data_IF_417749547184
#
_entry.id   IF_417749547184
#
_cell.length_a   1.000
_cell.length_b   1.000
_cell.length_c   1.000
_cell.angle_alpha   90.00
_cell.angle_beta   90.00
_cell.angle_gamma   90.00
#
_symmetry.space_group_name_H-M   'P 1'
#
loop_
_entity.id
_entity.type
_entity.pdbx_description
1 polymer ?
#
# COMPACT_ATOMS: atom_id res chain seq x y z
N UNK A 1 80.11 13.48 -36.31
CA UNK A 1 80.45 12.98 -34.99
C UNK A 1 79.52 12.76 -33.99
N UNK A 2 79.59 11.79 -33.29
CA UNK A 2 78.70 11.08 -32.20
C UNK A 2 77.38 10.26 -32.49
N UNK A 3 77.39 9.17 -33.04
CA UNK A 3 77.20 7.95 -32.39
C UNK A 3 75.87 7.80 -31.23
N UNK A 4 74.91 6.21 -31.89
CA UNK A 4 74.40 5.79 -30.81
C UNK A 4 73.30 6.13 -29.59
N UNK A 5 72.33 5.24 -29.29
CA UNK A 5 71.80 4.21 -30.15
C UNK A 5 70.48 3.50 -29.26
N UNK A 6 69.37 2.82 -29.45
CA UNK A 6 68.80 2.01 -28.61
C UNK A 6 67.12 2.56 -28.53
N UNK A 7 66.51 1.55 -28.36
CA UNK A 7 65.47 0.87 -29.57
C UNK A 7 63.81 0.97 -29.46
N UNK A 8 63.32 0.06 -30.46
CA UNK A 8 62.00 -0.26 -30.60
C UNK A 8 60.99 0.80 -30.81
N UNK A 9 59.93 0.17 -31.34
CA UNK A 9 59.51 -1.13 -31.96
C UNK A 9 58.32 -1.30 -33.23
N UNK A 10 58.50 -2.01 -34.02
CA UNK A 10 58.15 -2.39 -35.58
C UNK A 10 56.37 -2.47 -34.91
N UNK A 11 55.25 -1.45 -35.92
CA UNK A 11 53.94 -1.82 -35.49
C UNK A 11 54.01 -2.41 -36.92
N UNK A 12 53.12 -3.89 -36.90
CA UNK A 12 52.52 -4.57 -38.53
C UNK A 12 51.13 -3.58 -38.99
N UNK A 13 51.12 -4.01 -40.36
CA UNK A 13 50.15 -3.27 -40.87
C UNK A 13 48.47 -3.45 -40.75
N UNK A 14 47.79 -2.90 -41.12
CA UNK A 14 46.72 -3.46 -41.01
C UNK A 14 45.99 -4.48 -42.03
N UNK A 15 45.14 -5.66 -41.55
CA UNK A 15 44.54 -6.50 -42.56
C UNK A 15 43.08 -5.96 -42.52
N UNK A 16 42.44 -6.68 -43.68
CA UNK A 16 41.35 -6.34 -44.55
C UNK A 16 39.93 -7.98 -43.70
N UNK A 17 38.98 -7.17 -43.41
CA UNK A 17 37.85 -8.16 -42.59
C UNK A 17 37.44 -9.20 -43.80
N UNK A 18 37.27 -10.24 -43.06
CA UNK A 18 37.16 -11.79 -43.69
C UNK A 18 35.88 -11.71 -44.26
N UNK A 19 35.43 -11.96 -45.33
CA UNK A 19 34.08 -12.76 -45.70
C UNK A 19 33.04 -13.64 -44.64
N UNK A 20 32.05 -13.57 -44.53
CA UNK A 20 31.51 -14.72 -43.48
C UNK A 20 31.50 -15.77 -43.94
N UNK A 21 31.99 -16.97 -43.20
CA UNK A 21 31.55 -18.12 -43.48
C UNK A 21 30.10 -18.68 -43.15
N UNK A 22 29.67 -19.32 -44.19
CA UNK A 22 28.57 -20.28 -44.33
C UNK A 22 28.24 -21.40 -42.86
N UNK A 23 27.46 -21.27 -42.09
CA UNK A 23 27.52 -22.23 -40.44
C UNK A 23 27.21 -23.23 -41.68
N UNK A 24 27.82 -24.33 -40.77
CA UNK A 24 27.32 -26.29 -40.84
C UNK A 24 26.42 -26.26 -40.15
N UNK A 25 25.89 -27.08 -40.92
CA UNK A 25 24.42 -27.37 -40.35
C UNK A 25 23.52 -28.77 -39.55
N UNK A 26 24.70 -28.62 -38.12
CA UNK A 26 24.76 -29.14 -36.83
C UNK A 26 24.47 -28.13 -35.64
N UNK A 27 24.13 -27.09 -36.17
CA UNK A 27 23.98 -26.03 -34.76
C UNK A 27 22.35 -25.45 -34.65
N UNK A 28 21.55 -26.47 -34.59
CA UNK A 28 20.33 -26.03 -34.14
C UNK A 28 19.92 -26.29 -32.63
N UNK A 29 19.52 -25.40 -31.52
CA UNK A 29 19.32 -25.84 -30.62
C UNK A 29 18.45 -26.71 -30.53
N UNK A 30 18.63 -27.52 -29.70
CA UNK A 30 18.01 -28.50 -29.34
C UNK A 30 16.28 -28.56 -28.74
N UNK A 31 14.98 -27.80 -29.25
CA UNK A 31 14.13 -27.46 -28.68
C UNK A 31 14.11 -28.23 -27.39
N UNK A 32 14.55 -27.18 -25.98
CA UNK A 32 13.92 -27.81 -24.86
C UNK A 32 12.66 -28.09 -24.88
N UNK A 33 12.21 -29.94 -24.40
CA UNK A 33 11.15 -30.14 -23.90
C UNK A 33 10.64 -28.97 -23.29
N UNK A 34 9.59 -28.62 -23.09
CA UNK A 34 8.76 -27.60 -21.75
C UNK A 34 8.99 -28.10 -20.64
N UNK A 35 9.45 -27.46 -19.58
CA UNK A 35 9.50 -28.12 -18.26
C UNK A 35 8.32 -29.00 -18.37
N UNK A 36 8.99 -30.04 -17.41
CA UNK A 36 7.56 -30.93 -16.94
C UNK A 36 6.48 -30.30 -16.08
N UNK A 37 4.98 -30.90 -16.75
CA UNK A 37 4.45 -30.21 -15.70
C UNK A 37 4.40 -30.30 -14.37
N UNK A 38 4.55 -29.71 -13.23
CA UNK A 38 4.23 -29.86 -11.40
C UNK A 38 3.32 -31.52 -11.38
N UNK A 39 4.09 -32.22 -10.95
CA UNK A 39 2.97 -33.42 -10.63
C UNK A 39 1.89 -33.33 -9.84
N UNK A 40 0.89 -33.84 -10.29
CA UNK A 40 -0.40 -33.21 -9.95
C UNK A 40 -0.68 -33.26 -8.56
N UNK A 41 0.21 -34.20 -7.72
CA UNK A 41 0.88 -34.08 -6.18
C UNK A 41 1.72 -33.01 -5.24
N UNK A 42 2.27 -32.09 -6.06
CA UNK A 42 3.32 -31.14 -5.81
C UNK A 42 2.13 -30.16 -5.11
N UNK A 43 2.44 -29.99 -4.19
CA UNK A 43 1.81 -28.60 -3.17
C UNK A 43 2.72 -27.82 -3.06
N UNK A 44 1.88 -26.55 -3.89
CA UNK A 44 2.66 -25.48 -3.54
C UNK A 44 2.68 -24.98 -2.21
N UNK A 45 3.97 -24.69 -1.52
CA UNK A 45 3.98 -24.12 -0.38
C UNK A 45 3.19 -22.97 -0.48
N UNK A 46 1.82 -22.95 -0.48
CA UNK A 46 1.17 -21.66 0.08
C UNK A 46 1.08 -21.41 1.67
N UNK A 47 1.78 -20.11 1.92
CA UNK A 47 2.05 -20.00 3.15
C UNK A 47 0.66 -18.96 3.55
N UNK A 48 -0.01 -18.71 5.13
CA UNK A 48 -0.99 -18.04 4.96
C UNK A 48 -1.28 -16.83 4.57
N UNK A 49 -0.32 -16.04 4.45
CA UNK A 49 -0.02 -14.22 4.11
C UNK A 49 0.09 -14.25 2.27
N UNK A 50 0.10 -15.25 1.70
CA UNK A 50 0.16 -15.76 0.27
C UNK A 50 -0.96 -16.23 0.13
N UNK A 51 -1.58 -16.71 0.61
CA UNK A 51 -3.26 -17.16 0.72
C UNK A 51 -4.26 -15.84 0.86
N UNK A 52 -3.56 -15.30 2.54
CA UNK A 52 -4.77 -13.91 2.51
C UNK A 52 -4.24 -12.82 1.54
N UNK A 53 -3.87 -12.77 0.68
CA UNK A 53 -3.29 -11.94 0.03
C UNK A 53 -3.90 -12.19 -1.47
N UNK A 54 -4.17 -13.55 -1.68
CA UNK A 54 -5.13 -13.91 -2.88
C UNK A 54 -6.61 -13.59 -2.37
N UNK A 55 -6.97 -13.66 -0.87
CA UNK A 55 -8.67 -13.99 -0.44
C UNK A 55 -9.26 -12.33 -0.56
N UNK A 56 -7.68 -11.52 -0.25
CA UNK A 56 -8.00 -10.35 0.12
C UNK A 56 -8.21 -9.41 -1.74
N UNK A 57 -7.15 -10.09 -2.66
CA UNK A 57 -7.50 -9.35 -3.79
C UNK A 57 -9.34 -9.75 -4.38
N UNK A 58 -9.51 -11.04 -4.58
CA UNK A 58 -10.99 -11.90 -4.24
C UNK A 58 -11.74 -10.60 -3.70
N UNK A 59 -11.80 -10.64 -2.36
CA UNK A 59 -12.66 -9.62 -1.73
C UNK A 59 -12.77 -7.90 -2.72
N UNK A 60 -11.44 -7.30 -3.01
CA UNK A 60 -11.35 -6.09 -3.83
C UNK A 60 -11.99 -6.11 -5.14
N UNK A 61 -12.06 -7.26 -5.68
CA UNK A 61 -12.43 -7.64 -7.29
C UNK A 61 -13.74 -7.63 -6.77
N UNK A 62 -14.57 -8.45 -6.49
CA UNK A 62 -15.71 -8.62 -5.52
C UNK A 62 -16.86 -7.02 -5.38
N UNK A 63 -16.10 -6.36 -4.67
CA UNK A 63 -16.60 -4.66 -4.42
C UNK A 63 -17.15 -3.79 -5.25
N UNK A 64 -16.37 -4.13 -6.92
CA UNK A 64 -16.92 -3.80 -7.22
C UNK A 64 -18.21 -3.72 -8.20
N UNK A 65 -18.90 -5.03 -8.00
CA UNK A 65 -20.14 -4.96 -7.81
C UNK A 65 -20.87 -5.39 -6.63
N UNK A 66 -22.01 -4.05 -6.52
CA UNK A 66 -22.55 -3.97 -5.50
C UNK A 66 -23.73 -5.21 -5.27
N UNK A 67 -23.73 -6.12 -5.87
CA UNK A 67 -24.74 -7.51 -5.58
C UNK A 67 -23.47 -8.19 -5.03
N UNK A 68 -22.27 -8.20 -4.63
CA UNK A 68 -21.25 -9.21 -4.10
C UNK A 68 -20.61 -8.68 -2.76
N UNK A 69 -20.99 -8.02 -2.47
CA UNK A 69 -21.26 -7.10 -1.23
C UNK A 69 -20.53 -7.88 0.25
N UNK A 70 -21.54 -8.45 0.23
CA UNK A 70 -21.50 -9.62 1.39
C UNK A 70 -20.25 -10.74 0.79
N UNK A 71 -20.15 -11.38 -0.28
CA UNK A 71 -19.04 -11.81 -0.16
C UNK A 71 -17.80 -11.59 -0.35
N UNK A 72 -17.53 -10.19 -0.92
CA UNK A 72 -16.69 -9.34 -0.50
C UNK A 72 -15.91 -8.75 1.05
N UNK A 73 -16.97 -9.29 1.58
CA UNK A 73 -16.76 -8.51 3.22
C UNK A 73 -16.57 -10.43 3.72
N UNK A 74 -17.00 -11.53 3.19
CA UNK A 74 -16.59 -12.59 3.74
C UNK A 74 -15.10 -13.12 3.15
N UNK A 75 -14.45 -12.56 2.18
CA UNK A 75 -13.19 -12.55 1.52
C UNK A 75 -12.44 -12.18 2.39
N UNK A 76 -12.68 -10.62 2.75
CA UNK A 76 -11.87 -10.06 3.43
C UNK A 76 -11.80 -10.71 4.83
N UNK A 77 -12.46 -11.11 5.58
CA UNK A 77 -12.65 -11.18 6.71
C UNK A 77 -12.07 -12.49 7.08
N UNK A 78 -11.54 -13.67 6.10
CA UNK A 78 -11.10 -14.62 6.16
C UNK A 78 -9.58 -14.18 5.60
N UNK A 79 -9.22 -13.64 4.39
CA UNK A 79 -7.88 -13.34 4.26
C UNK A 79 -7.28 -12.54 6.19
N UNK A 80 -8.23 -11.57 6.76
CA UNK A 80 -8.00 -10.81 7.91
C UNK A 80 -7.55 -12.29 8.86
N UNK A 81 -8.23 -13.57 8.80
CA UNK A 81 -7.89 -14.37 10.08
C UNK A 81 -6.48 -15.18 9.64
N UNK A 82 -6.54 -15.33 8.37
CA UNK A 82 -4.79 -15.96 7.69
C UNK A 82 -3.96 -15.32 8.17
N UNK A 83 -4.21 -14.19 8.33
CA UNK A 83 -2.74 -12.81 8.13
C UNK A 83 -2.80 -12.97 9.58
N UNK A 84 -3.54 -12.79 10.59
CA UNK A 84 -3.34 -12.91 12.05
C UNK A 84 -3.19 -14.41 12.53
N UNK A 85 -3.69 -14.97 11.75
CA UNK A 85 -3.59 -16.51 13.20
C UNK A 85 -2.20 -17.33 12.75
N UNK A 86 -2.10 -17.21 10.74
CA UNK A 86 -0.61 -17.89 10.40
C UNK A 86 -0.87 -19.21 10.33
N UNK A 87 -2.40 -20.05 10.13
CA UNK A 87 -2.59 -21.41 10.41
C UNK A 87 -1.41 -21.93 9.27
N UNK A 88 -1.14 -23.39 9.57
CA UNK A 88 -0.55 -23.96 8.50
C UNK A 88 -1.64 -24.64 7.51
N UNK A 89 -1.68 -23.79 6.41
CA UNK A 89 -2.84 -24.34 5.37
C UNK A 89 -2.78 -25.50 4.94
N UNK A 90 -1.21 -26.49 4.78
CA UNK A 90 -0.95 -27.49 4.19
C UNK A 90 -1.57 -28.89 5.51
N UNK A 91 -1.07 -28.50 6.26
CA UNK A 91 -1.85 -29.14 7.11
C UNK A 91 -3.11 -29.67 7.53
N UNK A 92 -4.27 -28.80 7.96
CA UNK A 92 -5.53 -28.12 7.43
C UNK A 92 -6.13 -28.85 6.23
N UNK A 93 -5.68 -28.14 5.53
CA UNK A 93 -5.95 -28.97 3.90
C UNK A 93 -6.03 -30.85 3.92
N UNK A 94 -4.74 -31.30 4.61
CA UNK A 94 -4.49 -33.02 4.49
C UNK A 94 -5.28 -33.27 5.82
N UNK A 95 -6.02 -32.75 6.50
CA UNK A 95 -7.11 -32.96 7.47
C UNK A 95 -8.45 -32.46 7.19
N UNK A 96 -8.72 -32.09 5.89
CA UNK A 96 -10.06 -31.54 5.07
C UNK A 96 -10.97 -30.72 6.58
N UNK A 97 -9.89 -29.77 6.70
CA UNK A 97 -10.20 -29.14 7.96
C UNK A 97 -10.11 -27.62 8.08
N UNK A 98 -9.88 -27.01 6.28
CA UNK A 98 -9.91 -25.61 6.24
C UNK A 98 -10.93 -24.93 6.83
N UNK A 99 -11.99 -25.31 6.98
CA UNK A 99 -13.78 -24.57 7.33
C UNK A 99 -13.31 -24.13 9.29
N UNK A 100 -12.37 -25.01 9.58
CA UNK A 100 -12.03 -24.61 11.38
C UNK A 100 -11.64 -23.28 11.38
N UNK A 101 -10.66 -22.54 10.44
CA UNK A 101 -10.68 -21.14 10.62
C UNK A 101 -11.62 -20.49 10.36
N UNK A 102 -11.64 -19.35 11.57
CA UNK A 102 -12.69 -18.38 11.71
C UNK A 102 -12.95 -17.74 10.16
N UNK A 103 -14.33 -17.56 9.34
CA UNK A 103 -14.68 -17.15 8.41
C UNK A 103 -14.21 -17.90 7.29
N UNK A 104 -13.93 -18.80 7.20
CA UNK A 104 -13.67 -18.99 5.88
C UNK A 104 -14.73 -20.52 5.89
N UNK A 105 -15.90 -20.02 4.89
CA UNK A 105 -16.47 -20.98 4.90
C UNK A 105 -15.94 -22.11 3.82
N UNK A 106 -17.26 -23.57 3.04
CA UNK A 106 -17.15 -23.98 1.93
C UNK A 106 -16.69 -23.36 0.70
N UNK A 107 -16.69 -22.08 0.28
CA UNK A 107 -16.25 -21.56 -0.98
C UNK A 107 -15.41 -20.94 -1.05
N UNK A 108 -14.86 -20.63 0.52
CA UNK A 108 -13.16 -19.69 0.61
C UNK A 108 -12.51 -20.93 0.75
N UNK A 109 -13.02 -22.24 1.44
CA UNK A 109 -12.04 -23.07 1.48
C UNK A 109 -11.85 -23.91 0.26
N UNK A 110 -12.47 -24.15 -0.53
CA UNK A 110 -12.26 -24.44 -2.03
C UNK A 110 -11.24 -23.69 -2.85
N UNK A 111 -11.70 -22.15 -2.40
CA UNK A 111 -10.32 -21.53 -3.63
C UNK A 111 -9.13 -21.52 -2.26
N UNK A 112 -8.78 -21.73 -1.20
CA UNK A 112 -7.35 -21.87 -0.40
C UNK A 112 -7.07 -23.69 -1.07
N UNK A 113 -8.13 -24.12 -1.00
CA UNK A 113 -7.76 -26.03 -1.94
C UNK A 113 -7.18 -25.69 -3.14
N UNK A 114 -7.66 -24.60 -3.91
CA UNK A 114 -6.99 -24.54 -4.90
C UNK A 114 -5.87 -24.07 -4.95
N UNK A 115 -5.55 -23.32 -4.37
CA UNK A 115 -4.09 -22.61 -3.97
C UNK A 115 -3.16 -23.29 -3.82
N UNK A 116 -3.48 -24.39 -2.54
CA UNK A 116 -2.38 -25.36 -2.00
C UNK A 116 -2.37 -26.10 -2.80
N UNK A 117 -2.99 -26.52 -3.82
CA UNK A 117 -2.82 -27.91 -4.45
C UNK A 117 -2.36 -27.48 -5.61
N UNK A 118 -2.30 -26.23 -6.82
CA UNK A 118 -1.89 -25.69 -7.87
C UNK A 118 -1.26 -24.14 -7.65
N UNK A 119 -0.93 -23.57 -6.88
CA UNK A 119 -0.37 -22.66 -6.41
C UNK A 119 -1.43 -21.43 -6.99
N UNK A 120 -2.30 -21.62 -7.87
CA UNK A 120 -3.15 -20.90 -8.29
C UNK A 120 -4.33 -21.02 -7.80
N UNK A 121 -5.58 -19.71 -8.00
CA UNK A 121 -6.54 -19.58 -7.75
C UNK A 121 -7.85 -19.34 -8.70
N UNK A 122 -8.28 -20.26 -9.20
CA UNK A 122 -9.66 -20.25 -10.42
C UNK A 122 -10.16 -19.67 -10.43
N UNK A 123 -10.81 -19.53 -9.33
CA UNK A 123 -11.76 -18.13 -8.80
C UNK A 123 -11.60 -16.53 -9.21
N UNK A 124 -10.09 -16.18 -8.79
CA UNK A 124 -9.49 -15.14 -8.47
C UNK A 124 -9.09 -15.34 -10.27
N UNK A 125 -8.59 -15.87 -10.72
CA UNK A 125 -8.34 -15.80 -12.44
C UNK A 125 -9.39 -15.25 -13.19
N UNK A 126 -11.16 -15.88 -13.07
CA UNK A 126 -11.92 -15.64 -13.51
C UNK A 126 -12.77 -14.63 -13.14
N UNK A 127 -12.28 -13.47 -11.38
CA UNK A 127 -12.97 -12.63 -11.05
C UNK A 127 -11.94 -11.42 -11.86
N UNK A 128 -10.62 -11.84 -12.00
CA UNK A 128 -9.68 -10.99 -13.18
C UNK A 128 -10.25 -10.70 -14.36
N UNK A 129 -10.50 -11.57 -15.09
CA UNK A 129 -10.77 -11.72 -16.18
C UNK A 129 -12.52 -11.06 -16.20
N UNK A 130 -13.48 -11.41 -15.77
CA UNK A 130 -14.13 -10.43 -15.66
C UNK A 130 -14.51 -9.11 -15.42
N UNK A 131 -13.66 -8.56 -14.30
CA UNK A 131 -13.46 -6.84 -14.46
C UNK A 131 -12.10 -6.39 -15.17
N UNK A 132 -12.11 -7.14 -16.15
CA UNK A 132 -10.59 -6.72 -16.81
C UNK A 132 -9.48 -6.39 -15.97
N UNK A 133 -9.00 -6.88 -15.14
CA UNK A 133 -8.38 -6.40 -14.22
C UNK A 133 -6.57 -7.90 -14.10
N UNK A 134 -6.05 -8.42 -15.14
CA UNK A 134 -5.21 -8.93 -15.43
C UNK A 134 -4.21 -9.22 -14.21
N UNK A 135 -3.64 -10.02 -13.63
CA UNK A 135 -2.81 -10.11 -12.80
C UNK A 135 -1.23 -9.49 -13.63
N UNK A 136 -0.91 -8.69 -12.86
CA UNK A 136 0.32 -7.85 -13.42
C UNK A 136 1.26 -8.74 -12.87
N UNK A 137 2.92 -8.66 -13.52
CA UNK A 137 4.17 -9.08 -12.67
C UNK A 137 4.62 -8.14 -11.92
N UNK A 138 4.38 -8.69 -10.76
CA UNK A 138 5.28 -7.84 -9.07
C UNK A 138 6.67 -7.74 -9.79
N UNK A 139 6.59 -5.60 -10.00
CA UNK A 139 8.04 -4.98 -10.09
C UNK A 139 8.24 -4.22 -8.61
N UNK A 140 7.73 -5.05 -7.68
CA UNK A 140 7.83 -3.64 -6.60
C UNK A 140 9.49 -4.22 -5.16
N UNK A 141 9.56 -5.30 -5.60
CA UNK A 141 11.25 -6.50 -4.32
C UNK A 141 10.31 -5.84 -2.88
N UNK A 142 8.83 -5.45 -2.71
CA UNK A 142 8.36 -5.30 -1.37
C UNK A 142 8.37 -6.29 -0.37
N UNK A 143 9.32 -6.35 0.89
CA UNK A 143 9.28 -7.32 2.01
C UNK A 143 8.80 -6.44 3.02
N UNK A 144 7.37 -7.51 3.52
CA UNK A 144 6.43 -6.56 4.17
C UNK A 144 7.41 -7.31 5.97
N UNK A 145 8.22 -7.96 6.10
CA UNK A 145 9.24 -8.03 7.13
C UNK A 145 10.23 -6.51 7.40
N UNK A 146 9.91 -5.89 6.21
CA UNK A 146 10.72 -4.20 6.80
C UNK A 146 10.10 -3.23 6.57
N UNK A 147 8.68 -3.61 6.78
CA UNK A 147 7.55 -2.71 7.27
C UNK A 147 8.12 -2.13 8.47
N UNK A 148 7.72 -0.86 8.77
CA UNK A 148 8.60 -0.06 9.67
C UNK A 148 7.16 0.39 10.84
N UNK A 149 6.13 1.13 9.92
CA UNK A 149 5.34 1.70 10.99
C UNK A 149 3.91 2.21 10.09
N UNK A 150 2.69 2.82 10.54
CA UNK A 150 2.07 3.68 9.96
C UNK A 150 1.58 4.62 10.50
N UNK A 151 1.21 5.41 9.62
CA UNK A 151 0.99 7.00 9.77
C UNK A 151 -0.40 7.63 9.68
N UNK A 152 -1.43 6.56 9.89
CA UNK A 152 -2.44 7.04 9.53
C UNK A 152 -3.01 5.92 10.32
N UNK A 153 -3.78 6.78 11.05
CA UNK A 153 -5.19 5.71 12.16
C UNK A 153 -5.49 6.81 13.37
N UNK A 154 -7.07 6.47 13.96
CA UNK A 154 -7.69 6.61 14.30
C UNK A 154 -8.02 6.15 15.89
N UNK A 155 -8.16 7.15 17.07
CA UNK A 155 -8.50 6.75 18.02
C UNK A 155 -9.78 7.25 18.73
N UNK A 156 -10.06 6.85 19.95
CA UNK A 156 -11.25 7.94 20.69
C UNK A 156 -11.32 9.18 20.72
N UNK A 157 -10.23 9.67 20.31
CA UNK A 157 -10.30 11.17 20.49
C UNK A 157 -11.26 11.86 19.28
N UNK A 158 -11.33 10.77 18.19
CA UNK A 158 -12.28 11.17 16.83
C UNK A 158 -12.78 10.01 16.95
N UNK A 159 -13.35 9.63 15.90
CA UNK A 159 -13.67 8.53 15.60
C UNK A 159 -13.55 6.98 15.59
N UNK A 160 -12.00 6.66 16.09
CA UNK A 160 -11.87 5.91 16.59
C UNK A 160 -12.84 4.81 17.77
N UNK A 161 -12.45 3.40 17.53
CA UNK A 161 -13.64 2.82 18.22
C UNK A 161 -12.32 2.14 19.09
N UNK A 162 -11.16 2.61 19.57
CA UNK A 162 -10.37 1.68 20.83
C UNK A 162 -9.57 3.16 20.62
N UNK A 163 -8.87 2.99 22.46
CA UNK A 163 -8.07 4.10 23.21
C UNK A 163 -6.59 4.21 22.11
N UNK A 164 -6.05 5.29 22.89
CA UNK A 164 -4.96 5.67 21.93
C UNK A 164 -4.11 4.26 22.47
N UNK A 165 -4.14 3.95 23.92
CA UNK A 165 -3.38 2.35 23.86
C UNK A 165 -3.32 1.79 23.55
N UNK A 166 -4.59 1.26 23.48
CA UNK A 166 -5.06 0.14 22.48
C UNK A 166 -4.32 -0.10 21.13
N UNK A 167 -4.68 0.99 20.65
CA UNK A 167 -4.38 1.47 19.32
C UNK A 167 -2.62 0.71 19.03
N UNK A 168 -1.45 1.99 20.19
CA UNK A 168 -0.48 1.45 20.25
C UNK A 168 0.24 -0.18 20.38
N UNK A 169 -0.55 -0.62 21.88
CA UNK A 169 -0.48 -2.11 21.91
C UNK A 169 -0.37 -3.07 20.70
N UNK A 170 -1.65 -2.63 19.38
CA UNK A 170 -1.66 -3.81 18.34
C UNK A 170 -0.37 -3.31 17.26
N UNK A 171 -0.13 -1.81 17.28
CA UNK A 171 0.64 -2.05 16.71
C UNK A 171 2.24 -2.46 16.81
N UNK A 172 2.54 -2.51 18.54
CA UNK A 172 3.43 -3.16 18.94
C UNK A 172 3.74 -4.68 18.69
N UNK A 173 2.80 -5.00 18.67
CA UNK A 173 2.39 -6.43 18.61
C UNK A 173 2.56 -6.99 17.29
N UNK A 174 2.72 -6.10 16.64
CA UNK A 174 2.79 -6.54 15.02
C UNK A 174 4.58 -5.69 14.65
N UNK A 175 4.82 -5.31 15.86
CA UNK A 175 6.39 -5.07 15.51
C UNK A 175 6.55 -3.56 14.67
N UNK A 176 5.73 -2.70 14.98
CA UNK A 176 6.08 -1.50 14.09
C UNK A 176 6.97 -0.71 15.38
N UNK A 177 8.36 0.06 14.69
CA UNK A 177 8.58 0.92 15.34
C UNK A 177 8.33 2.53 15.41
N UNK A 178 7.09 2.77 14.70
CA UNK A 178 6.11 3.80 14.96
C UNK A 178 4.46 3.71 14.60
N UNK A 179 3.72 5.07 14.91
CA UNK A 179 2.35 4.71 14.98
C UNK A 179 1.86 6.37 14.57
N UNK A 180 1.85 6.85 13.96
CA UNK A 180 0.65 7.87 13.49
C UNK A 180 -0.29 7.96 14.17
N UNK A 181 -0.74 8.82 15.39
CA UNK A 181 -1.96 9.52 16.01
C UNK A 181 -2.68 10.66 14.79
N UNK A 182 -3.57 10.10 14.01
CA UNK A 182 -4.29 11.14 13.04
C UNK A 182 -5.88 11.26 13.18
N UNK A 183 -6.02 11.75 14.29
CA UNK A 183 -7.42 12.01 14.53
C UNK A 183 -7.54 13.27 13.64
N UNK A 184 -9.19 13.21 13.55
CA UNK A 184 -9.75 13.92 12.33
C UNK A 184 -9.91 15.39 12.95
N UNK A 185 -9.49 16.40 11.98
CA UNK A 185 -9.81 18.14 12.62
C UNK A 185 -11.41 18.20 12.53
N UNK A 186 -12.12 19.59 13.28
CA UNK A 186 -13.04 19.74 13.73
C UNK A 186 -14.35 19.78 12.41
N UNK A 187 -13.64 19.43 10.81
CA UNK A 187 -14.77 19.58 10.04
C UNK A 187 -15.91 19.16 9.39
N UNK A 188 -15.40 18.14 9.67
CA UNK A 188 -16.62 16.80 10.24
C UNK A 188 -17.14 16.83 11.66
N UNK A 189 -18.31 17.49 11.78
CA UNK A 189 -18.38 18.02 13.25
C UNK A 189 -19.27 16.40 13.51
N UNK A 190 -19.48 15.16 13.10
CA UNK A 190 -19.98 14.46 13.53
C UNK A 190 -18.80 13.38 14.34
N UNK A 191 -17.66 13.71 13.86
CA UNK A 191 -16.76 12.86 14.35
C UNK A 191 -15.82 13.58 15.81
N UNK A 192 -16.56 14.88 16.04
CA UNK A 192 -15.87 15.36 17.29
C UNK A 192 -14.37 15.65 16.74
N UNK A 193 -13.75 16.44 15.59
CA UNK A 193 -12.83 16.18 15.60
C UNK A 193 -11.62 17.27 16.56
N UNK A 194 -10.67 17.29 16.38
CA UNK A 194 -9.52 18.01 17.32
C UNK A 194 -9.43 19.52 16.58
N UNK A 195 -9.68 20.36 17.43
CA UNK A 195 -8.70 21.67 17.71
C UNK A 195 -7.40 22.11 18.19
N UNK A 196 -7.02 22.79 18.32
CA UNK A 196 -5.86 23.15 18.96
C UNK A 196 -5.97 22.70 20.30
N UNK A 197 -6.63 23.06 20.98
CA UNK A 197 -6.76 22.99 22.32
C UNK A 197 -6.51 21.65 22.53
N UNK A 198 -7.80 20.81 21.44
CA UNK A 198 -7.52 19.30 21.86
C UNK A 198 -6.80 18.27 21.92
N UNK A 199 -5.84 19.20 20.42
CA UNK A 199 -4.44 18.10 20.31
C UNK A 199 -3.39 19.09 20.98
N UNK A 200 -3.77 19.47 21.83
CA UNK A 200 -2.93 20.08 23.38
C UNK A 200 -3.21 19.19 23.89
N UNK A 201 -4.67 18.74 24.71
CA UNK A 201 -4.81 17.36 25.88
C UNK A 201 -4.47 16.17 24.92
N UNK A 202 -4.61 15.80 23.51
CA UNK A 202 -4.24 14.12 23.23
C UNK A 202 -2.86 14.52 23.21
N UNK A 203 -1.94 15.40 23.21
CA UNK A 203 -0.63 15.33 23.58
C UNK A 203 -0.38 14.84 24.75
N UNK A 204 -1.36 15.48 26.00
CA UNK A 204 -0.54 15.12 27.19
C UNK A 204 -1.06 13.54 27.56
N UNK A 205 -2.04 13.37 26.61
CA UNK A 205 -2.32 11.82 27.10
C UNK A 205 -1.47 10.68 26.01
N UNK A 206 -0.90 10.88 25.14
CA UNK A 206 0.25 10.49 24.29
C UNK A 206 1.42 10.38 24.82
N UNK A 207 1.31 11.50 25.52
CA UNK A 207 2.58 11.32 26.58
C UNK A 207 3.16 10.36 27.66
N UNK A 208 1.59 10.52 28.20
CA UNK A 208 1.68 9.02 29.13
C UNK A 208 1.48 7.52 28.54
N UNK A 209 1.11 7.41 26.97
CA UNK A 209 1.08 6.36 26.37
C UNK A 209 2.15 6.15 26.16
N UNK A 210 2.84 6.82 25.65
CA UNK A 210 4.61 6.58 25.30
C UNK A 210 5.22 6.27 26.69
N UNK A 211 4.97 6.22 27.13
CA UNK A 211 5.62 6.19 28.48
C UNK A 211 5.46 4.33 28.54
N UNK A 212 4.48 3.88 28.43
CA UNK A 212 4.33 2.47 28.35
C UNK A 212 4.54 1.48 27.25
N UNK A 213 4.92 2.30 25.85
CA UNK A 213 5.59 1.70 24.79
C UNK A 213 6.97 0.96 25.08
N UNK A 214 7.31 0.10 24.72
CA UNK A 214 8.72 -0.89 24.48
C UNK A 214 8.90 -0.51 22.81
N UNK A 215 10.03 -0.02 22.30
CA UNK A 215 10.52 -0.34 20.78
C UNK A 215 9.44 0.40 19.67
N UNK A 216 8.16 1.21 19.88
CA UNK A 216 7.13 2.01 19.74
C UNK A 216 7.27 3.23 19.85
N UNK A 217 7.10 4.18 18.75
CA UNK A 217 7.27 5.95 19.27
C UNK A 217 5.65 6.25 18.60
N UNK A 218 5.30 7.29 19.11
CA UNK A 218 3.84 7.50 19.07
C UNK A 218 4.24 9.02 17.76
N UNK A 219 3.73 9.22 16.64
CA UNK A 219 3.83 10.45 16.19
C UNK A 219 2.32 11.30 16.32
N UNK A 220 2.34 12.31 16.86
CA UNK A 220 1.32 13.12 17.22
C UNK A 220 1.03 13.86 15.39
N UNK A 221 -0.10 13.53 14.88
CA UNK A 221 -0.77 14.34 13.87
C UNK A 221 -1.77 14.83 14.07
N UNK A 222 -2.45 14.51 12.91
CA UNK A 222 -4.00 14.64 12.38
C UNK A 222 -4.16 14.50 10.59
N UNK A 223 -5.56 14.11 10.64
CA UNK A 223 -5.90 14.31 9.15
C UNK A 223 -6.82 15.57 9.23
N UNK A 224 -6.14 16.33 8.74
CA UNK A 224 -6.94 17.85 8.10
C UNK A 224 -7.64 17.66 7.07
N UNK A 225 -8.75 18.10 7.36
CA UNK A 225 -9.82 18.45 6.33
C UNK A 225 -9.34 19.60 5.22
N UNK A 226 -9.40 19.00 3.65
CA UNK A 226 -9.01 19.94 2.57
C UNK A 226 -10.62 20.82 2.85
N UNK A 227 -10.34 22.00 3.13
CA UNK A 227 -11.88 22.62 2.74
C UNK A 227 -12.43 23.08 1.05
N UNK A 228 -13.20 23.38 0.58
CA UNK A 228 -13.85 23.32 -0.77
C UNK A 228 -13.00 24.36 -1.38
N UNK A 229 -11.70 25.67 -0.70
CA UNK A 229 -11.36 26.91 -1.59
C UNK A 229 -10.15 26.43 -1.48
N UNK A 230 -8.96 24.95 -1.15
CA UNK A 230 -8.04 24.69 -0.94
C UNK A 230 -7.42 24.71 -0.06
N UNK A 231 -7.88 25.39 1.18
CA UNK A 231 -7.46 25.67 2.44
C UNK A 231 -7.30 24.90 3.08
N UNK A 232 -6.93 24.47 4.53
CA UNK A 232 -6.71 23.09 5.74
C UNK A 232 -7.74 24.17 6.97
N UNK A 233 -8.36 22.70 7.07
CA UNK A 233 -9.34 23.01 8.26
C UNK A 233 -8.62 23.35 9.77
N UNK A 234 -7.28 23.79 9.71
CA UNK A 234 -6.51 24.22 11.01
C UNK A 234 -5.86 25.01 10.30
N UNK A 235 -4.91 26.11 11.49
CA UNK A 235 -4.55 27.12 11.44
C UNK A 235 -2.61 26.28 11.34
N UNK A 236 -1.76 27.11 10.44
CA UNK A 236 -0.34 26.70 9.78
C UNK A 236 0.43 26.32 11.35
N UNK A 237 0.21 27.28 12.27
CA UNK A 237 0.86 27.70 13.69
C UNK A 237 0.71 26.22 14.73
N UNK A 238 -0.38 25.44 14.38
CA UNK A 238 -0.78 24.58 14.74
C UNK A 238 -0.75 22.91 13.95
N UNK A 239 -0.64 23.04 12.71
CA UNK A 239 -0.09 22.32 11.68
C UNK A 239 1.38 22.12 11.63
N UNK A 240 1.96 23.04 11.94
CA UNK A 240 3.87 23.35 11.90
C UNK A 240 4.36 22.13 13.05
N UNK A 241 3.40 22.58 14.22
CA UNK A 241 4.61 21.50 15.10
C UNK A 241 3.90 19.93 15.67
N UNK A 242 3.27 19.36 14.07
CA UNK A 242 2.59 18.17 14.72
C UNK A 242 4.26 17.38 13.65
N UNK A 243 3.71 15.89 13.96
CA UNK A 243 5.11 14.79 13.30
C UNK A 243 4.20 14.76 12.20
N UNK A 244 2.92 14.59 11.60
CA UNK A 244 3.12 14.13 10.56
C UNK A 244 1.32 15.19 10.50
N UNK A 245 1.18 15.91 8.78
CA UNK A 245 -0.16 16.21 8.80
C UNK A 245 -0.95 15.58 7.41
N UNK A 246 -1.25 14.66 7.12
CA UNK A 246 -2.45 14.35 6.37
C UNK A 246 -3.35 15.01 6.09
N UNK A 247 -3.99 15.38 4.76
CA UNK A 247 -4.84 16.18 4.61
C UNK A 247 -5.76 15.08 3.24
N UNK A 248 -6.35 15.53 3.68
CA UNK A 248 -8.00 14.83 2.96
C UNK A 248 -8.99 15.27 2.63
N UNK A 249 -9.83 15.06 1.29
CA UNK A 249 -11.02 15.93 0.81
C UNK A 249 -11.88 14.59 1.31
N UNK A 250 -12.58 15.43 2.64
CA UNK A 250 -13.79 14.59 3.12
C UNK A 250 -15.31 15.25 2.36
N UNK A 251 -15.53 16.32 2.34
CA UNK A 251 -16.63 17.22 1.54
C UNK A 251 -16.74 18.05 0.20
N UNK A 252 -17.89 17.84 -0.13
CA UNK A 252 -17.61 18.49 -1.19
C UNK A 252 -17.11 17.52 -2.74
N UNK A 253 -16.80 16.33 -2.75
CA UNK A 253 -16.33 15.41 -3.75
C UNK A 253 -17.02 15.84 -5.03
N UNK A 254 -18.11 16.23 -5.05
CA UNK A 254 -19.10 16.37 -6.50
C UNK A 254 -18.34 17.55 -6.61
N UNK A 255 -17.69 18.68 -6.55
CA UNK A 255 -17.53 19.72 -6.79
C UNK A 255 -17.01 19.67 -8.53
N UNK A 256 -16.99 21.12 -9.00
CA UNK A 256 -16.95 20.64 -10.73
C UNK A 256 -15.19 20.31 -10.95
N UNK A 257 -15.13 19.49 -11.88
CA UNK A 257 -13.99 19.02 -12.18
C UNK A 257 -12.20 19.89 -11.80
N UNK A 258 -12.85 21.39 -12.69
CA UNK A 258 -11.57 22.34 -12.37
C UNK A 258 -11.64 23.10 -11.58
N UNK A 259 -12.34 23.05 -10.54
CA UNK A 259 -12.43 24.23 -9.15
C UNK A 259 -11.68 22.83 -8.50
N UNK A 260 -12.09 21.26 -8.07
CA UNK A 260 -11.59 20.16 -7.36
C UNK A 260 -10.20 20.67 -7.25
N UNK A 261 -9.61 20.67 -9.23
CA UNK A 261 -7.98 20.13 -9.40
C UNK A 261 -7.21 21.18 -8.72
N UNK A 262 -7.94 22.36 -8.61
CA UNK A 262 -7.44 23.57 -8.11
C UNK A 262 -7.40 23.54 -6.49
N UNK A 263 -8.39 23.08 -5.66
CA UNK A 263 -8.34 22.46 -4.72
C UNK A 263 -7.42 21.74 -3.88
N UNK A 264 -7.35 20.45 -4.67
CA UNK A 264 -6.01 20.00 -4.79
C UNK A 264 -4.61 20.53 -4.31
N UNK A 265 -4.76 21.05 -6.05
CA UNK A 265 -3.36 21.21 -5.93
C UNK A 265 -2.46 22.48 -5.13
N UNK A 266 -3.84 23.21 -4.11
CA UNK A 266 -3.46 24.08 -3.04
C UNK A 266 -3.18 23.60 -2.23
N UNK A 267 -4.02 22.18 -1.89
CA UNK A 267 -3.22 21.30 -0.46
C UNK A 267 -2.34 20.47 -0.65
N UNK A 268 -1.86 20.20 -1.85
CA UNK A 268 -0.38 19.16 -2.00
C UNK A 268 0.85 20.24 -2.46
N UNK A 269 0.49 21.93 -2.55
CA UNK A 269 1.38 22.87 -2.14
C UNK A 269 1.60 23.24 -0.73
N UNK A 270 0.64 22.97 0.06
CA UNK A 270 1.16 23.48 1.11
C UNK A 270 2.15 23.33 2.05
N UNK A 271 2.63 24.29 2.78
CA UNK A 271 4.34 23.97 3.17
C UNK A 271 3.76 23.01 4.56
N UNK A 272 2.95 22.59 5.04
CA UNK A 272 2.88 21.53 6.30
C UNK A 272 1.83 20.52 6.10
N UNK A 273 1.88 20.22 4.41
CA UNK A 273 0.63 18.91 3.96
C UNK A 273 2.02 17.99 4.01
N UNK A 274 2.23 16.57 4.49
CA UNK A 274 3.01 15.46 4.12
C UNK A 274 2.67 14.30 3.40
N UNK A 275 1.28 14.23 3.94
CA UNK A 275 0.46 13.25 3.04
C UNK A 275 -0.78 14.17 2.20
N UNK A 276 -1.26 13.18 1.05
CA UNK A 276 -2.53 13.22 0.44
C UNK A 276 -3.42 12.08 0.83
N UNK A 277 -4.12 12.19 1.82
CA UNK A 277 -5.04 10.76 2.68
C UNK A 277 -5.90 10.73 1.36
N UNK A 278 -6.19 9.46 1.33
CA UNK A 278 -7.09 8.77 0.53
C UNK A 278 -8.00 9.73 -0.82
N UNK A 279 -7.15 9.70 -1.31
CA UNK A 279 -7.39 10.92 -2.42
C UNK A 279 -8.00 11.39 -3.65
N UNK A 280 -8.78 10.10 -3.31
CA UNK A 280 -10.17 10.48 -3.93
C UNK A 280 -11.83 10.73 -3.24
N UNK A 281 -11.44 10.14 -1.94
CA UNK A 281 -12.37 9.77 -1.13
C UNK A 281 -13.24 9.07 -1.44
N UNK A 282 -13.16 8.16 -2.37
CA UNK A 282 -14.10 7.23 -2.87
C UNK A 282 -14.54 5.95 -1.57
N UNK A 283 -15.54 5.37 -2.05
CA UNK A 283 -16.32 4.17 -0.93
C UNK A 283 -16.94 3.33 -2.37
N UNK A 284 -16.40 2.61 -3.00
CA UNK A 284 -17.10 1.81 -3.73
C UNK A 284 -18.35 1.29 -3.57
N UNK A 285 -18.83 1.15 -4.25
CA UNK A 285 -20.16 0.95 -4.24
C UNK A 285 -21.23 2.02 -3.13
N UNK A 286 -20.68 2.87 -2.88
CA UNK A 286 -21.64 3.77 -2.02
C UNK A 286 -21.42 4.86 -2.24
N UNK A 287 -20.21 5.28 -3.02
CA UNK A 287 -19.73 6.49 -3.26
C UNK A 287 -18.28 6.69 -4.35
N UNK A 288 -18.73 7.36 -5.70
CA UNK A 288 -17.30 7.45 -7.17
C UNK A 288 -16.22 8.07 -5.99
N UNK A 289 -16.45 9.03 -5.51
CA UNK A 289 -15.16 10.25 -5.10
C UNK A 289 -15.26 11.09 -6.29
N UNK A 290 -14.15 11.69 -5.75
CA UNK A 290 -13.52 13.13 -6.73
C UNK A 290 -13.48 13.03 -7.99
N UNK A 291 -13.89 13.84 -9.01
CA UNK A 291 -12.98 14.14 -10.34
C UNK A 291 -11.99 15.34 -9.89
N UNK A 292 -10.81 15.19 -10.79
CA UNK A 292 -9.78 16.50 -10.61
C UNK A 292 -9.39 15.78 -11.55
N UNK A 293 -8.31 16.76 -12.15
CA UNK A 293 -6.40 16.55 -13.16
C UNK A 293 -5.88 15.51 -11.73
N UNK A 294 -5.72 14.53 -11.97
CA UNK A 294 -5.09 13.28 -11.31
C UNK A 294 -3.15 13.79 -11.67
N UNK A 295 -2.99 13.92 -12.79
CA UNK A 295 -1.62 13.54 -13.35
C UNK A 295 -1.30 15.22 -12.56
N UNK A 296 -1.77 16.22 -13.13
CA UNK A 296 -1.44 17.46 -12.88
C UNK A 296 -1.26 17.61 -11.06
N UNK A 297 -2.14 17.18 -10.33
CA UNK A 297 -2.16 17.37 -8.76
C UNK A 297 -1.46 16.20 -8.25
N UNK A 298 -0.86 14.89 -8.67
CA UNK A 298 0.13 13.81 -8.88
C UNK A 298 1.66 14.45 -9.14
N UNK A 299 2.16 15.26 -10.34
CA UNK A 299 3.27 16.00 -10.13
C UNK A 299 3.56 17.10 -9.25
N UNK A 300 2.05 17.96 -9.00
CA UNK A 300 2.73 18.91 -7.96
C UNK A 300 2.70 18.52 -6.71
N UNK A 301 2.18 16.92 -6.16
CA UNK A 301 2.52 16.17 -5.03
C UNK A 301 3.79 16.07 -5.22
N UNK A 302 4.32 15.43 -6.09
CA UNK A 302 5.99 14.87 -6.05
C UNK A 302 6.59 16.07 -6.57
N UNK A 303 6.26 17.35 -6.91
CA UNK A 303 7.38 18.31 -6.73
C UNK A 303 6.95 19.30 -5.29
N UNK A 304 6.54 18.85 -4.38
CA UNK A 304 6.29 18.85 -2.82
C UNK A 304 6.90 18.54 -2.10
N UNK A 305 7.46 17.50 -2.80
CA UNK A 305 7.64 15.75 -1.81
C UNK A 305 6.38 15.46 -0.53
N UNK A 306 5.45 15.33 -1.56
CA UNK A 306 3.73 15.20 -0.86
C UNK A 306 3.75 13.97 -1.04
N UNK A 307 3.67 12.74 -0.21
CA UNK A 307 3.01 11.28 -0.40
C UNK A 307 1.64 11.27 -0.25
N UNK A 308 1.43 10.58 -1.51
CA UNK A 308 -0.26 9.93 -1.91
C UNK A 308 -0.30 8.71 -1.01
N UNK A 309 -1.77 8.85 -0.23
CA UNK A 309 -2.01 7.55 0.39
C UNK A 309 -2.65 6.32 -0.32
N UNK A 310 -2.18 5.19 -0.25
CA UNK A 310 -2.97 3.68 -0.23
C UNK A 310 -3.26 3.37 1.03
N UNK A 311 -5.04 3.97 1.10
CA UNK A 311 -5.44 3.12 2.23
C UNK A 311 -6.45 2.24 1.78
N UNK A 312 -5.99 1.25 2.42
CA UNK A 312 -6.39 -0.07 2.25
C UNK A 312 -7.40 -1.00 2.82
N UNK A 313 -8.42 0.14 3.77
CA UNK A 313 -9.55 -0.17 4.10
C UNK A 313 -10.38 -0.47 3.43
N UNK A 314 -10.62 -1.72 3.54
CA UNK A 314 -11.83 -2.22 2.55
C UNK A 314 -12.95 -1.51 2.45
N UNK A 315 -13.83 -0.40 2.49
CA UNK A 315 -14.79 0.43 2.08
C UNK A 315 -13.70 1.49 1.60
N UNK A 316 -12.81 1.47 1.51
CA UNK A 316 -11.95 2.57 0.34
C UNK A 316 -11.21 2.33 -0.65
N UNK A 317 -10.27 1.36 -0.59
CA UNK A 317 -9.00 0.96 -1.13
C UNK A 317 -8.64 2.09 -2.37
N UNK A 318 -7.90 2.83 -1.40
CA UNK A 318 -7.30 4.30 -2.56
C UNK A 318 -6.46 4.79 -2.28
N UNK A 319 -5.36 4.98 -3.10
CA UNK A 319 -5.65 5.19 -4.51
C UNK A 319 -5.67 3.67 -5.23
N UNK A 320 -6.31 3.33 -6.06
CA UNK A 320 -6.64 2.32 -6.90
C UNK A 320 -5.26 1.71 -7.16
N UNK A 321 -4.91 0.49 -7.80
CA UNK A 321 -3.51 0.12 -8.57
C UNK A 321 -3.20 1.14 -9.48
N UNK A 322 -4.51 1.27 -10.20
CA UNK A 322 -4.40 1.52 -11.28
C UNK A 322 -4.10 2.87 -11.21
N UNK A 323 -4.87 4.07 -10.06
CA UNK A 323 -4.03 4.93 -10.41
C UNK A 323 -2.99 5.30 -9.59
N UNK A 324 -2.83 4.64 -8.36
CA UNK A 324 -1.24 4.78 -7.71
C UNK A 324 -0.14 3.92 -9.18
N UNK A 325 -0.32 3.23 -9.82
CA UNK A 325 0.51 3.48 -10.90
C UNK A 325 0.86 4.29 -11.75
N UNK A 326 -0.39 5.57 -11.97
CA UNK A 326 -0.52 6.68 -12.52
C UNK A 326 0.16 8.09 -11.73
N UNK A 327 0.29 7.71 -10.75
CA UNK A 327 1.00 8.46 -9.45
C UNK A 327 2.80 8.22 -9.56
N UNK A 328 2.71 6.80 -9.73
CA UNK A 328 4.70 6.54 -9.48
C UNK A 328 4.95 6.81 -10.95
N UNK A 329 4.70 6.90 -11.83
CA UNK A 329 4.60 7.48 -12.97
C UNK A 329 5.24 8.50 -13.08
N UNK A 330 4.27 9.43 -12.82
CA UNK A 330 4.56 10.94 -11.95
C UNK A 330 5.42 11.74 -10.97
N UNK A 331 6.00 10.50 -10.39
CA UNK A 331 7.31 10.53 -9.44
C UNK A 331 7.13 10.70 -7.90
N UNK A 332 5.79 10.40 -7.61
CA UNK A 332 5.40 10.43 -6.42
C UNK A 332 5.66 9.44 -5.32
N UNK A 333 6.12 9.36 -4.27
CA UNK A 333 6.11 8.62 -2.76
C UNK A 333 4.98 8.70 -2.52
N UNK A 334 4.64 7.53 -1.43
CA UNK A 334 3.63 6.44 -0.93
C UNK A 334 3.47 6.39 0.46
N UNK A 335 2.49 6.66 1.01
CA UNK A 335 2.29 6.26 2.29
C UNK A 335 1.10 4.85 2.08
N UNK A 336 1.49 4.06 2.51
CA UNK A 336 0.41 2.74 2.84
C UNK A 336 -0.14 1.80 4.31
N UNK A 337 -1.50 2.11 4.21
CA UNK A 337 -2.13 2.11 5.50
C UNK A 337 -3.28 1.34 5.33
N UNK A 338 -4.01 1.18 6.84
CA UNK A 338 -5.73 0.61 6.87
C UNK A 338 -6.51 2.16 7.42
N UNK A 339 -6.34 3.26 7.22
CA UNK A 339 -7.27 4.41 7.57
C UNK A 339 -7.93 3.65 9.30
N UNK A 340 -6.64 2.95 10.22
CA UNK A 340 -7.22 2.07 11.37
C UNK A 340 -8.19 3.02 12.05
N UNK A 341 -9.75 2.92 12.57
CA UNK A 341 -10.27 2.86 13.57
C UNK A 341 -10.00 2.30 14.82
N UNK A 342 -9.75 0.86 14.39
CA UNK A 342 -9.48 -0.06 15.35
C UNK A 342 -8.00 -0.78 15.62
N UNK A 343 -7.36 -1.78 16.67
CA UNK A 343 -5.91 -2.90 16.14
C UNK A 343 -6.14 -3.62 15.39
N UNK A 344 -7.48 -4.13 15.05
CA UNK A 344 -7.96 -5.29 14.58
C UNK A 344 -8.09 -5.20 13.18
N UNK A 345 -7.88 -3.71 12.86
CA UNK A 345 -7.83 -3.13 11.16
C UNK A 345 -6.37 -3.05 10.85
N UNK A 346 -5.24 -3.29 11.05
CA UNK A 346 -4.15 -3.10 10.75
C UNK A 346 -3.28 -4.42 10.24
N UNK A 347 -4.03 -5.18 9.90
CA UNK A 347 -3.84 -6.85 9.23
C UNK A 347 -4.69 -6.27 8.09
N UNK A 348 -5.33 -5.60 7.78
CA UNK A 348 -5.72 -4.79 6.43
C UNK A 348 -4.44 -4.71 5.76
N UNK A 349 -3.30 -4.07 6.41
CA UNK A 349 -2.02 -3.37 5.40
C UNK A 349 -1.63 -4.27 4.42
N UNK A 350 -1.23 -5.86 4.82
CA UNK A 350 -0.93 -6.45 3.81
C UNK A 350 -1.71 -6.15 2.29
N UNK A 351 -2.93 -5.83 2.19
CA UNK A 351 -3.48 -5.29 1.37
C UNK A 351 -2.86 -4.07 0.62
N UNK A 352 -2.44 -2.69 1.39
CA UNK A 352 -1.92 -2.22 0.66
C UNK A 352 -1.03 -2.26 0.39
N UNK A 353 0.00 -3.30 0.46
CA UNK A 353 1.23 -3.86 -0.16
C UNK A 353 0.74 -4.26 -1.18
N UNK A 354 -0.45 -5.56 -0.99
CA UNK A 354 -0.74 -5.99 -2.42
C UNK A 354 -1.08 -5.28 -3.31
N UNK A 355 -1.92 -3.63 -2.90
CA UNK A 355 -2.56 -3.06 -4.27
C UNK A 355 -0.84 -2.33 -4.79
N UNK A 356 0.03 -1.99 -3.49
CA UNK A 356 1.72 -1.15 -3.93
C UNK A 356 2.44 -2.66 -5.07
N UNK A 357 2.34 -3.15 -4.93
CA UNK A 357 2.73 -4.62 -5.83
C UNK A 357 2.34 -4.37 -7.32
N UNK A 358 0.58 -4.78 -7.28
CA UNK A 358 0.10 -4.36 -8.28
C UNK A 358 0.25 -3.16 -9.14
N UNK A 359 0.46 -2.41 -8.65
CA UNK A 359 0.77 -1.18 -9.03
C UNK A 359 2.46 -0.96 -9.66
N UNK A 360 3.09 -1.58 -9.26
CA UNK A 360 4.63 -1.87 -9.54
C UNK A 360 5.78 -1.01 -8.77
N UNK A 361 5.07 -0.26 -7.46
CA UNK A 361 6.08 0.47 -6.82
C UNK A 361 6.76 -0.23 -5.53
N UNK A 362 8.11 0.34 -6.17
CA UNK A 362 9.33 -0.09 -5.44
C UNK A 362 9.49 0.72 -3.69
N UNK A 363 9.86 -0.50 -2.76
CA UNK A 363 10.19 -0.31 -1.75
C UNK A 363 11.01 1.28 -1.35
N UNK A 364 11.64 1.92 -1.97
CA UNK A 364 12.26 3.11 -1.71
C UNK A 364 10.94 4.04 -2.09
N UNK A 365 10.12 4.36 -2.50
CA UNK A 365 8.91 5.30 -2.78
C UNK A 365 8.04 4.86 -2.34
N UNK A 366 7.93 4.11 -0.92
CA UNK A 366 7.15 3.94 0.39
C UNK A 366 7.61 4.12 1.63
N UNK A 367 6.95 5.38 2.57
CA UNK A 367 7.67 6.36 3.30
C UNK A 367 6.88 4.76 4.19
N UNK A 368 6.46 3.66 4.67
CA UNK A 368 6.45 2.87 5.62
C UNK A 368 7.53 1.89 5.97
N UNK A 369 8.26 1.79 5.00
CA UNK A 369 9.41 1.14 4.64
C UNK A 369 11.13 2.00 5.23
N UNK A 370 10.90 3.19 5.99
CA UNK A 370 12.02 4.44 6.26
C UNK A 370 11.95 3.98 7.85
N UNK A 371 13.18 4.06 8.43
CA UNK A 371 13.05 3.89 9.89
C UNK A 371 13.11 5.35 10.21
N UNK A 372 12.59 5.43 11.27
CA UNK A 372 12.16 6.58 12.08
C UNK A 372 12.48 8.32 12.02
N UNK A 373 14.13 7.58 11.83
CA UNK A 373 14.87 8.82 11.93
C UNK A 373 15.12 9.58 10.42
N UNK A 374 14.28 8.89 9.32
CA UNK A 374 14.76 8.75 7.78
C UNK A 374 13.10 9.43 7.47
N UNK A 375 11.93 9.64 8.14
CA UNK A 375 10.26 9.83 7.89
C UNK A 375 10.86 11.25 7.81
N UNK A 376 11.02 12.34 6.81
CA UNK A 376 11.20 13.36 6.42
C UNK A 376 9.91 14.15 6.96
N UNK A 377 9.01 13.95 7.87
CA UNK A 377 7.88 14.23 8.01
C UNK A 377 7.63 14.70 9.61
N UNK A 378 8.61 13.36 10.73
CA UNK A 378 8.86 13.94 12.14
C UNK A 378 9.88 15.12 12.02
N UNK A 379 9.48 15.87 12.39
CA UNK A 379 10.65 17.46 12.78
C UNK A 379 10.85 17.26 14.03
#
# INVERSE_FOLDING_TARGET
>A
MGSRSGPGDVGPRRARPAAPRRARRSDRPVWALPAPCPDPHTIVLVDALAAAQVLSEIGYLLRQDPDERFRAKAFSAAAWSLALQRPDLVSLQRTENLTSIEGVGEGIARVLSDLIKSGESRYLNRLREQFKQPARVDESDLDFSAYQGDVHSHTGWSDGRATMLEMAEGAQALGYAYLGITDHSPRITVVHGLNAERLVAQSREMAEVQKQMDGLTLLQGIEVDILEDGSLDLPDSVLEILDVVIASPHVKLRQETGAMTERMLRAVSHPHVDVIGHPTGRRPGSREGASYDFEAVFKEAAKHDVALEIDCDPARMDLSPEMARLAYECGCTFAVDADAHAPAEFAYVPMALWMARRAGIPQDRILNFRPLDELTMAR
#
